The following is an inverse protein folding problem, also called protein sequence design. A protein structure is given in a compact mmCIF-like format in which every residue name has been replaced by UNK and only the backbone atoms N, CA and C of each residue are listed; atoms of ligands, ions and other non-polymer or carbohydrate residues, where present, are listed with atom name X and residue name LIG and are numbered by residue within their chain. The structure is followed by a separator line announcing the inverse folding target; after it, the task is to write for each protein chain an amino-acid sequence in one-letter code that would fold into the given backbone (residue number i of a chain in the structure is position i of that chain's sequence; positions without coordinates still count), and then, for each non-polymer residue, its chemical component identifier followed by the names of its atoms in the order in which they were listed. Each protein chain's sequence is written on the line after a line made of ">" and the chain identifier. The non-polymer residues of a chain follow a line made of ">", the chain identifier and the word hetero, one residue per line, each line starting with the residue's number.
data_IF_099751028614
#
_entry.id   IF_099751028614
#
_cell.length_a   1.000
_cell.length_b   1.000
_cell.length_c   1.000
_cell.angle_alpha   90.00
_cell.angle_beta   90.00
_cell.angle_gamma   90.00
#
_symmetry.space_group_name_H-M   'P 1'
#
loop_
_entity.id
_entity.type
_entity.pdbx_description
1 polymer ?
#
# COMPACT_ATOMS: atom_id res chain seq x y z
N UNK A 1 25.69 -3.64 -6.26
CA UNK A 1 24.56 -4.45 -4.79
C UNK A 1 23.42 -3.73 -6.13
N UNK A 2 22.51 -4.76 -6.22
CA UNK A 2 21.31 -4.99 -6.39
C UNK A 2 20.05 -4.18 -5.71
N UNK A 3 19.16 -3.09 -5.36
CA UNK A 3 18.70 -2.51 -4.86
C UNK A 3 17.32 -3.88 -4.03
N UNK A 4 17.13 -4.06 -2.90
CA UNK A 4 16.00 -5.46 -2.30
C UNK A 4 14.80 -4.56 -3.38
N UNK A 5 14.30 -5.66 -3.52
CA UNK A 5 13.10 -6.00 -4.21
C UNK A 5 11.80 -5.24 -3.10
N UNK A 6 11.66 -4.04 -3.96
CA UNK A 6 10.26 -3.47 -2.72
C UNK A 6 9.33 -3.81 -2.94
N UNK A 7 8.06 -4.34 -2.31
CA UNK A 7 6.15 -4.92 -2.20
C UNK A 7 5.52 -3.56 -1.56
N UNK A 8 5.06 -3.28 -2.30
CA UNK A 8 3.50 -2.65 -1.64
C UNK A 8 2.71 -3.39 -1.30
N UNK A 9 2.39 -4.01 -0.43
CA UNK A 9 1.47 -4.72 0.29
C UNK A 9 0.12 -4.25 0.74
N UNK A 10 -1.27 -4.83 0.28
CA UNK A 10 -2.29 -3.98 0.02
C UNK A 10 -3.38 -4.90 1.25
N UNK A 11 -4.27 -5.15 2.45
CA UNK A 11 -5.05 -5.85 2.52
C UNK A 11 -6.18 -5.08 2.51
N UNK A 12 -6.73 -6.01 1.62
CA UNK A 12 -8.44 -5.88 1.07
C UNK A 12 -9.46 -5.93 2.21
N UNK A 13 -9.21 -5.10 3.41
CA UNK A 13 -9.78 -5.78 4.61
C UNK A 13 -9.53 -4.12 5.23
N UNK A 14 -10.46 -3.53 5.66
CA UNK A 14 -10.01 -1.91 6.49
C UNK A 14 -10.43 -2.23 7.82
N UNK A 15 -11.23 -3.37 8.16
CA UNK A 15 -10.87 -3.51 9.53
C UNK A 15 -10.01 -3.68 10.43
N UNK A 16 -9.53 -3.15 11.47
CA UNK A 16 -8.57 -2.98 12.77
C UNK A 16 -7.72 -4.14 12.68
N UNK A 17 -8.38 -5.24 12.86
CA UNK A 17 -8.26 -6.67 13.20
C UNK A 17 -8.58 -7.49 11.91
N UNK A 18 -7.36 -7.22 10.57
CA UNK A 18 -7.58 -8.30 9.59
C UNK A 18 -6.80 -9.41 9.84
N UNK A 19 -7.42 -10.54 9.49
CA UNK A 19 -6.49 -11.92 8.78
C UNK A 19 -5.27 -11.63 8.19
N UNK A 20 -6.11 -10.84 6.73
CA UNK A 20 -5.26 -10.35 5.86
C UNK A 20 -3.59 -9.67 6.56
N UNK A 21 -4.09 -8.36 7.27
CA UNK A 21 -3.07 -7.89 7.95
C UNK A 21 -2.32 -8.71 8.81
N UNK A 22 -2.31 -9.59 8.97
CA UNK A 22 -1.42 -10.54 9.99
C UNK A 22 -0.80 -11.43 8.94
N UNK A 23 -1.49 -11.68 8.14
CA UNK A 23 -0.96 -12.59 6.94
C UNK A 23 0.44 -11.77 6.16
N UNK A 24 -0.13 -10.50 5.72
CA UNK A 24 1.28 -9.66 5.28
C UNK A 24 2.59 -9.69 6.37
N UNK A 25 2.06 -9.37 7.46
CA UNK A 25 3.17 -9.32 8.29
C UNK A 25 3.80 -10.60 8.32
N UNK A 26 3.46 -11.85 8.29
CA UNK A 26 4.43 -12.98 8.34
C UNK A 26 4.93 -13.07 7.18
N UNK A 27 4.42 -12.56 5.99
CA UNK A 27 4.88 -12.96 4.67
C UNK A 27 6.32 -11.79 4.97
N UNK A 28 6.48 -10.43 5.37
CA UNK A 28 7.24 -9.64 5.50
C UNK A 28 8.83 -10.07 6.30
N UNK A 29 8.04 -10.90 7.29
CA UNK A 29 9.48 -11.61 7.94
C UNK A 29 9.98 -12.40 7.51
N UNK A 30 9.14 -12.88 6.68
CA UNK A 30 9.79 -14.44 5.88
C UNK A 30 10.63 -13.89 5.03
N UNK A 31 10.26 -12.87 4.42
CA UNK A 31 11.10 -12.15 3.08
C UNK A 31 12.23 -11.44 3.59
N UNK A 32 12.40 -11.44 4.98
CA UNK A 32 13.46 -10.22 5.15
C UNK A 32 14.81 -10.30 4.45
N UNK A 33 15.40 -9.93 4.20
CA UNK A 33 16.49 -9.78 3.56
C UNK A 33 16.62 -10.06 1.80
N UNK A 34 15.58 -10.62 1.71
CA UNK A 34 14.86 -11.06 -0.37
C UNK A 34 14.54 -9.63 -0.67
N UNK A 35 13.24 -9.23 -0.27
CA UNK A 35 12.68 -8.14 -0.49
C UNK A 35 11.82 -7.84 1.16
N UNK A 36 11.98 -5.74 0.46
CA UNK A 36 11.22 -5.14 1.30
C UNK A 36 9.60 -5.19 1.25
N UNK A 37 8.99 -5.62 2.18
CA UNK A 37 7.55 -5.43 2.30
C UNK A 37 7.19 -4.17 2.80
N UNK A 38 6.09 -3.17 2.30
CA UNK A 38 5.81 -2.16 2.72
C UNK A 38 4.01 -2.46 3.39
N UNK A 39 3.63 -1.99 4.00
CA UNK A 39 2.07 -2.35 4.51
C UNK A 39 1.62 -0.94 3.78
N UNK A 40 0.22 -0.83 3.01
CA UNK A 40 -0.69 -0.01 2.89
C UNK A 40 -1.52 0.33 3.87
N UNK A 41 -1.36 1.44 4.49
CA UNK A 41 -3.00 1.31 5.48
C UNK A 41 -3.62 2.44 5.06
N UNK A 42 -3.76 3.40 4.26
CA UNK A 42 -4.34 4.32 4.37
C UNK A 42 -5.77 3.82 2.77
N UNK A 43 -5.54 2.62 2.68
CA UNK A 43 -6.86 2.36 1.77
C UNK A 43 -8.85 2.92 1.84
N UNK A 44 -8.76 3.28 3.88
CA UNK A 44 -9.78 3.98 4.10
C UNK A 44 -10.29 4.82 3.93
N UNK A 45 -8.88 5.62 3.63
CA UNK A 45 -8.58 7.03 3.54
C UNK A 45 -8.95 7.21 1.86
N UNK A 46 -8.95 6.48 0.94
CA UNK A 46 -9.40 6.53 -0.48
C UNK A 46 -10.30 6.81 -0.37
N UNK A 47 -11.09 8.19 -0.93
CA UNK A 47 -12.22 8.32 -1.63
C UNK A 47 -12.65 7.29 -2.74
N UNK A 48 -14.26 6.87 -2.70
CA UNK A 48 -14.95 6.21 -3.55
C UNK A 48 -14.01 6.99 -5.05
N UNK A 49 -14.54 6.37 -6.00
CA UNK A 49 -14.06 6.95 -7.21
C UNK A 49 -14.83 7.68 -7.79
N UNK A 50 -14.50 9.27 -8.48
CA UNK A 50 -14.81 9.91 -9.10
C UNK A 50 -14.43 10.68 -9.66
N UNK A 51 -14.53 10.33 -11.32
CA UNK A 51 -13.79 11.15 -12.55
C UNK A 51 -13.72 12.35 -12.00
N UNK A 52 -14.61 13.67 -11.48
CA UNK A 52 -14.66 14.53 -11.50
C UNK A 52 -13.46 14.86 -10.76
N UNK A 53 -13.15 14.30 -9.93
CA UNK A 53 -12.14 14.14 -8.57
C UNK A 53 -10.77 13.92 -9.12
N UNK A 54 -10.69 12.99 -9.95
CA UNK A 54 -9.38 12.55 -10.85
C UNK A 54 -8.58 13.62 -11.74
N UNK A 55 -8.22 15.08 -11.68
CA UNK A 55 -7.71 16.04 -12.16
C UNK A 55 -6.31 15.89 -12.00
N UNK A 56 -5.50 16.83 -12.61
CA UNK A 56 -4.11 17.57 -12.47
C UNK A 56 -3.86 17.61 -11.15
N UNK A 57 -4.72 17.57 -10.13
CA UNK A 57 -4.60 18.02 -8.45
C UNK A 57 -6.19 17.00 -7.93
N UNK A 58 -5.95 15.88 -7.84
CA UNK A 58 -6.35 14.57 -7.41
C UNK A 58 -6.12 14.96 -5.72
N UNK A 59 -7.18 14.05 -4.88
CA UNK A 59 -7.43 13.92 -3.63
C UNK A 59 -6.03 13.81 -3.14
N UNK A 60 -5.32 14.82 -1.51
CA UNK A 60 -4.04 14.18 -1.33
C UNK A 60 -3.55 12.73 -0.98
N UNK A 61 -5.10 11.91 -0.86
CA UNK A 61 -4.89 10.35 -0.52
C UNK A 61 -4.51 9.90 -1.50
N UNK A 62 -5.02 10.13 -2.72
CA UNK A 62 -4.91 9.30 -4.04
C UNK A 62 -3.42 9.47 -4.40
N UNK A 63 -2.29 10.70 -4.37
CA UNK A 63 -1.25 11.24 -4.30
C UNK A 63 -0.74 10.59 -3.43
N UNK A 64 -0.71 10.46 -2.16
CA UNK A 64 0.12 9.74 -1.76
C UNK A 64 -0.14 8.42 -1.57
N UNK A 65 -0.69 7.35 -2.36
CA UNK A 65 -0.91 6.21 -2.53
C UNK A 65 -0.25 6.18 -4.03
N UNK A 66 -0.59 6.85 -5.39
CA UNK A 66 0.29 6.94 -6.29
C UNK A 66 1.88 7.12 -6.19
N UNK A 67 2.00 7.99 -4.84
CA UNK A 67 3.54 7.83 -4.38
C UNK A 67 4.55 6.50 -4.49
N UNK A 68 3.57 6.00 -3.08
CA UNK A 68 4.14 4.77 -3.08
C UNK A 68 4.18 3.75 -3.49
N UNK A 69 3.25 3.31 -4.68
CA UNK A 69 2.67 2.33 -5.81
C UNK A 69 4.46 2.39 -6.93
N UNK A 70 4.76 4.21 -6.90
CA UNK A 70 5.78 4.32 -7.60
C UNK A 70 6.83 4.54 -6.85
N UNK A 71 7.10 4.15 -5.44
CA UNK A 71 8.16 3.78 -5.01
C UNK A 71 8.62 2.61 -5.07
N UNK A 72 7.77 1.52 -5.03
CA UNK A 72 7.62 0.05 -4.85
C UNK A 72 8.45 -0.55 -6.05
#
# INVERSE_FOLDING_TARGET
>A
MTRPLQILAISGSTRAQSTNQVLIDIIAGMLDGAARIVRFDGLSELPHFNPDLDTESPPEAVVAYRRQLKEA
#
